data_IF_151161325367
#
_entry.id   IF_151161325367
#
_cell.length_a   1.000
_cell.length_b   1.000
_cell.length_c   1.000
_cell.angle_alpha   90.00
_cell.angle_beta   90.00
_cell.angle_gamma   90.00
#
_symmetry.space_group_name_H-M   'P 1'
#
loop_
_entity.id
_entity.type
_entity.pdbx_description
1 polymer ?
#
# COMPACT_ATOMS: atom_id res chain seq x y z
N UNK A 1 25.66 33.02 26.50
CA UNK A 1 23.85 32.46 26.38
C UNK A 1 23.93 31.76 25.09
N UNK A 2 24.48 30.50 24.90
CA UNK A 2 24.35 29.79 23.95
C UNK A 2 24.56 28.36 24.02
N UNK A 3 23.03 27.90 24.38
CA UNK A 3 23.06 26.27 24.71
C UNK A 3 21.30 25.52 24.33
N UNK A 4 20.86 26.06 22.89
CA UNK A 4 19.45 25.30 22.99
C UNK A 4 19.20 24.96 21.24
N UNK A 5 20.83 24.52 20.44
CA UNK A 5 20.37 23.93 19.07
C UNK A 5 20.68 22.22 18.71
N UNK A 6 20.64 22.03 19.73
CA UNK A 6 21.35 20.20 19.76
C UNK A 6 20.18 19.38 20.34
N UNK A 7 18.81 19.48 20.36
CA UNK A 7 18.43 18.81 21.39
C UNK A 7 17.54 18.49 20.37
N UNK A 8 17.07 19.05 19.21
CA UNK A 8 16.06 18.81 18.01
C UNK A 8 16.12 17.57 17.23
N UNK A 9 17.52 17.59 17.11
CA UNK A 9 18.11 16.80 16.04
C UNK A 9 17.87 15.40 16.23
N UNK A 10 18.31 15.27 17.86
CA UNK A 10 18.13 13.33 18.23
C UNK A 10 17.12 13.17 18.61
N UNK A 11 16.14 13.82 18.84
CA UNK A 11 14.39 13.11 19.16
C UNK A 11 14.08 12.94 17.55
N UNK A 12 13.88 13.82 16.58
CA UNK A 12 13.79 13.35 15.05
C UNK A 12 14.18 12.01 14.40
N UNK A 13 15.43 11.78 15.21
CA UNK A 13 15.87 10.08 14.52
C UNK A 13 16.03 8.74 15.46
N UNK A 14 15.38 9.59 16.71
CA UNK A 14 14.96 8.71 17.50
C UNK A 14 13.13 8.01 17.07
N UNK A 15 12.49 8.76 16.75
CA UNK A 15 11.15 8.63 16.41
C UNK A 15 10.66 7.23 15.20
N UNK A 16 12.04 7.92 13.88
CA UNK A 16 12.01 7.24 12.39
C UNK A 16 12.68 5.86 13.12
N UNK A 17 13.47 5.75 14.05
CA UNK A 17 13.97 4.51 14.71
C UNK A 17 13.00 3.60 15.50
N UNK A 18 12.30 4.45 15.46
CA UNK A 18 10.93 3.48 16.82
C UNK A 18 9.93 2.84 15.79
N UNK A 19 9.64 3.73 14.72
CA UNK A 19 8.53 2.59 13.72
C UNK A 19 9.06 1.82 13.16
N UNK A 20 10.48 1.89 12.34
CA UNK A 20 11.18 0.94 11.83
C UNK A 20 11.49 -0.20 12.60
N UNK A 21 11.64 0.39 14.27
CA UNK A 21 12.19 -0.91 15.58
C UNK A 21 11.05 -1.42 16.13
N UNK A 22 10.08 -1.41 16.00
CA UNK A 22 8.58 -1.86 16.09
C UNK A 22 8.01 -3.08 14.94
N UNK A 23 8.70 -2.77 13.51
CA UNK A 23 8.42 -3.93 12.42
C UNK A 23 9.32 -4.80 12.88
N UNK A 24 10.62 -4.79 13.15
CA UNK A 24 11.58 -5.22 13.21
C UNK A 24 11.59 -6.54 14.07
N UNK A 25 10.67 -6.67 15.04
CA UNK A 25 10.70 -7.74 16.36
C UNK A 25 9.56 -8.64 16.20
N UNK A 26 9.01 -9.25 14.79
CA UNK A 26 8.45 -10.69 14.57
C UNK A 26 9.75 -11.47 14.91
N UNK A 27 9.68 -12.16 15.85
CA UNK A 27 10.16 -13.17 16.63
C UNK A 27 10.16 -14.22 15.44
N UNK A 28 11.14 -15.05 14.93
CA UNK A 28 11.29 -15.85 14.22
C UNK A 28 10.46 -17.00 14.78
N UNK A 29 9.60 -17.88 14.63
CA UNK A 29 9.19 -18.93 15.42
C UNK A 29 10.26 -20.03 15.06
N UNK A 30 10.36 -20.63 16.16
CA UNK A 30 11.43 -21.65 16.15
C UNK A 30 10.83 -22.54 15.45
N UNK A 31 12.09 -23.32 14.49
CA UNK A 31 11.24 -24.43 13.48
C UNK A 31 11.95 -25.49 14.32
N UNK A 32 11.02 -26.30 15.05
CA UNK A 32 11.45 -27.77 15.35
C UNK A 32 11.83 -28.24 14.54
N UNK A 33 12.77 -29.02 14.78
CA UNK A 33 13.83 -30.13 14.24
C UNK A 33 13.06 -31.10 13.80
N UNK A 34 12.49 -31.65 13.18
CA UNK A 34 11.95 -33.42 13.21
C UNK A 34 12.96 -34.21 13.24
N UNK A 35 13.15 -35.52 14.24
CA UNK A 35 14.06 -36.28 14.28
C UNK A 35 14.81 -36.67 12.95
N UNK A 36 16.08 -37.10 12.79
CA UNK A 36 16.82 -38.01 11.60
C UNK A 36 15.68 -39.18 11.72
N UNK A 37 15.17 -39.93 10.68
CA UNK A 37 14.87 -41.35 10.79
C UNK A 37 13.82 -41.74 9.58
N UNK A 38 13.70 -41.45 8.44
CA UNK A 38 12.64 -42.17 7.61
C UNK A 38 13.10 -43.13 6.31
N UNK A 39 12.85 -44.71 6.48
CA UNK A 39 13.61 -45.10 5.58
C UNK A 39 13.63 -45.20 4.22
N UNK A 40 14.77 -45.21 3.13
CA UNK A 40 14.71 -45.36 1.26
C UNK A 40 13.80 -46.70 1.18
N UNK A 41 12.83 -45.96 0.49
CA UNK A 41 12.18 -46.87 -0.54
C UNK A 41 12.66 -46.97 -1.82
N UNK A 42 12.84 -47.90 -2.13
CA UNK A 42 13.65 -48.41 -3.76
C UNK A 42 12.80 -48.33 -4.91
N UNK A 43 13.59 -47.32 -5.75
CA UNK A 43 13.16 -47.22 -7.15
C UNK A 43 12.43 -48.85 -7.88
N UNK A 44 11.25 -48.35 -8.13
CA UNK A 44 10.52 -49.16 -9.38
C UNK A 44 9.73 -48.60 -10.50
N UNK A 45 10.91 -48.69 -11.50
CA UNK A 45 10.07 -48.31 -13.09
C UNK A 45 8.67 -49.28 -13.43
N UNK A 46 8.07 -48.16 -13.51
CA UNK A 46 6.40 -49.01 -14.27
C UNK A 46 6.48 -47.75 -15.28
N UNK A 47 6.25 -47.64 -16.36
CA UNK A 47 5.76 -47.47 -17.85
C UNK A 47 4.22 -47.51 -18.07
N UNK A 48 3.16 -46.36 -17.78
CA UNK A 48 2.24 -46.62 -17.99
C UNK A 48 1.73 -45.40 -19.39
N UNK A 49 1.36 -45.77 -19.97
CA UNK A 49 0.50 -44.66 -21.04
C UNK A 49 -1.04 -44.51 -20.51
N UNK A 50 -1.60 -43.30 -20.31
CA UNK A 50 -2.83 -43.01 -20.25
C UNK A 50 -3.11 -41.55 -20.17
N UNK A 51 -3.99 -40.90 -20.94
CA UNK A 51 -4.43 -40.06 -20.88
C UNK A 51 -5.10 -38.69 -19.44
N UNK A 52 -4.94 -37.99 -19.52
CA UNK A 52 -6.03 -37.23 -18.50
C UNK A 52 -5.21 -36.35 -17.28
N UNK A 53 -3.30 -35.48 -17.58
CA UNK A 53 -3.23 -35.34 -16.45
C UNK A 53 -3.71 -33.91 -16.02
N UNK A 54 -4.45 -34.21 -15.16
CA UNK A 54 -4.82 -32.47 -14.35
C UNK A 54 -3.80 -32.49 -13.79
N UNK A 55 -3.36 -30.99 -14.70
CA UNK A 55 -2.21 -30.52 -13.60
C UNK A 55 -1.87 -29.69 -12.50
N UNK A 56 -1.60 -30.42 -11.40
CA UNK A 56 -1.44 -30.38 -10.30
C UNK A 56 -0.47 -29.36 -10.52
N UNK A 57 -0.42 -27.63 -10.47
CA UNK A 57 0.48 -26.61 -10.15
C UNK A 57 0.75 -26.40 -8.37
N UNK A 58 1.85 -27.41 -8.43
CA UNK A 58 2.69 -27.21 -7.18
C UNK A 58 3.56 -25.38 -7.21
N UNK A 59 2.81 -24.96 -6.63
CA UNK A 59 3.41 -23.32 -6.69
C UNK A 59 4.70 -23.47 -6.51
N UNK A 60 5.47 -22.92 -7.77
CA UNK A 60 7.08 -23.23 -7.72
C UNK A 60 7.03 -21.36 -6.98
N UNK A 61 8.32 -21.19 -6.54
CA UNK A 61 8.62 -20.00 -6.28
C UNK A 61 9.49 -19.39 -7.28
N UNK A 62 9.54 -18.54 -8.20
CA UNK A 62 10.36 -18.31 -9.33
C UNK A 62 11.08 -17.03 -8.34
N UNK A 63 12.31 -17.01 -9.01
CA UNK A 63 13.65 -16.21 -8.31
C UNK A 63 14.10 -15.81 -9.48
N UNK A 64 13.89 -14.05 -9.40
CA UNK A 64 14.47 -13.55 -11.10
C UNK A 64 15.85 -12.82 -10.37
N UNK A 65 16.77 -13.19 -11.22
CA UNK A 65 17.98 -12.80 -11.10
C UNK A 65 18.47 -11.67 -11.80
N UNK A 66 17.52 -10.24 -11.84
CA UNK A 66 17.91 -9.22 -12.07
C UNK A 66 16.70 -8.54 -12.31
N UNK A 67 16.81 -7.26 -12.34
CA UNK A 67 15.95 -5.98 -12.68
C UNK A 67 15.82 -5.51 -13.67
N UNK A 68 15.07 -4.65 -14.60
CA UNK A 68 15.53 -3.46 -15.94
C UNK A 68 16.03 -2.78 -15.06
N UNK A 69 17.58 -1.73 -16.01
CA UNK A 69 17.41 -0.75 -14.93
C UNK A 69 16.53 0.47 -14.60
N UNK A 70 16.97 0.95 -13.62
CA UNK A 70 15.75 1.79 -13.08
C UNK A 70 16.26 3.31 -13.98
N UNK A 71 15.17 3.85 -14.65
CA UNK A 71 14.81 5.04 -14.92
C UNK A 71 14.75 5.81 -13.64
N UNK A 72 15.47 6.86 -14.02
CA UNK A 72 15.37 8.00 -12.75
C UNK A 72 13.92 8.85 -13.93
N UNK A 73 12.76 8.23 -13.31
CA UNK A 73 11.62 9.24 -13.87
C UNK A 73 11.22 10.46 -14.12
N UNK A 74 11.18 11.30 -14.84
CA UNK A 74 10.19 12.42 -14.96
C UNK A 74 9.07 11.89 -14.82
N UNK A 75 8.18 12.43 -13.80
CA UNK A 75 6.78 12.37 -13.26
C UNK A 75 6.63 13.50 -14.16
N UNK A 76 5.14 13.47 -14.15
CA UNK A 76 4.13 14.80 -14.76
C UNK A 76 2.85 15.27 -13.66
N UNK A 77 3.52 16.22 -13.29
CA UNK A 77 3.37 17.32 -12.43
C UNK A 77 1.53 17.85 -12.47
N UNK A 78 0.28 16.86 -11.71
CA UNK A 78 -1.07 17.06 -12.22
C UNK A 78 -1.15 18.24 -11.31
N UNK A 79 -1.07 18.48 -10.28
CA UNK A 79 -1.29 19.46 -9.11
C UNK A 79 -0.16 19.66 -8.40
N UNK A 80 -0.50 20.94 -7.75
CA UNK A 80 0.49 21.48 -6.84
C UNK A 80 -0.06 22.61 -5.32
N UNK A 81 -0.25 22.29 -4.56
CA UNK A 81 -0.75 22.87 -3.38
C UNK A 81 0.62 23.57 -2.23
N UNK A 82 -0.48 24.70 -1.72
CA UNK A 82 0.56 25.07 -0.41
C UNK A 82 -0.19 24.82 0.59
N UNK A 83 0.73 24.98 1.99
CA UNK A 83 0.70 24.50 2.97
C UNK A 83 -0.73 25.42 3.71
N UNK A 84 -1.71 24.88 4.13
CA UNK A 84 -2.84 25.44 5.33
C UNK A 84 -4.06 25.23 5.12
N UNK A 85 -5.20 25.96 5.29
CA UNK A 85 -6.54 25.82 5.40
C UNK A 85 -7.11 26.25 4.40
N UNK A 86 -6.49 27.38 3.62
CA UNK A 86 -7.30 27.92 2.45
C UNK A 86 -7.24 26.92 1.01
N UNK A 87 -8.17 27.85 -0.07
CA UNK A 87 -8.25 27.28 -1.06
C UNK A 87 -6.72 27.01 -1.80
N UNK A 88 -6.88 25.86 -2.39
CA UNK A 88 -5.37 25.47 -3.51
C UNK A 88 -4.71 25.14 -2.45
N UNK A 89 -4.72 25.14 -0.93
CA UNK A 89 -3.65 24.59 -0.11
C UNK A 89 -3.83 22.95 0.55
N UNK A 90 -3.61 22.56 1.29
CA UNK A 90 -3.53 21.02 1.93
C UNK A 90 -3.06 21.46 3.16
N UNK A 91 -3.55 20.63 4.28
CA UNK A 91 -3.16 20.90 5.88
C UNK A 91 -1.86 20.56 6.63
N UNK A 92 -1.01 21.06 7.02
CA UNK A 92 0.16 20.53 7.72
C UNK A 92 -0.02 21.27 9.27
N UNK A 93 0.07 20.15 9.98
CA UNK A 93 0.36 20.08 11.71
C UNK A 93 1.89 19.79 12.34
N UNK A 94 2.57 20.42 12.86
CA UNK A 94 3.85 20.35 13.21
C UNK A 94 3.49 20.67 14.95
N UNK A 95 3.08 19.87 15.38
CA UNK A 95 3.15 20.76 17.15
C UNK A 95 4.22 20.18 17.96
N UNK A 96 4.40 20.85 19.06
CA UNK A 96 5.93 20.56 19.52
C UNK A 96 5.71 18.80 20.48
N UNK A 97 4.60 18.50 20.58
CA UNK A 97 4.24 17.56 21.66
C UNK A 97 3.65 16.35 21.19
N UNK A 98 3.00 16.63 19.92
CA UNK A 98 2.18 15.12 19.10
C UNK A 98 3.06 15.31 17.76
N UNK A 99 3.22 14.24 17.44
CA UNK A 99 2.73 13.62 15.87
C UNK A 99 2.64 14.68 14.88
N UNK A 100 3.59 14.75 13.89
CA UNK A 100 3.36 15.63 12.73
C UNK A 100 1.99 15.28 11.74
N UNK A 101 1.46 15.90 11.33
CA UNK A 101 0.76 15.72 10.25
C UNK A 101 0.49 16.29 8.89
N UNK A 102 0.38 15.78 8.15
CA UNK A 102 -0.39 16.04 6.86
C UNK A 102 -1.24 15.42 6.02
N UNK A 103 -1.56 15.35 4.49
CA UNK A 103 -2.27 14.74 3.81
C UNK A 103 -1.99 13.54 3.77
N UNK A 104 -3.65 12.34 4.59
CA UNK A 104 -2.52 10.96 4.98
C UNK A 104 -2.82 10.10 3.84
N UNK A 105 -4.35 10.39 2.79
CA UNK A 105 -4.17 9.45 1.76
C UNK A 105 -4.22 10.10 0.18
N UNK A 106 -4.26 9.37 -0.42
CA UNK A 106 -4.87 9.44 -2.26
C UNK A 106 -5.24 8.48 -2.35
N UNK A 107 -6.56 9.40 -3.57
CA UNK A 107 -7.09 7.58 -4.16
C UNK A 107 -7.60 8.26 -5.51
N UNK A 108 -7.66 7.39 -6.46
CA UNK A 108 -8.63 7.57 -7.83
C UNK A 108 -9.83 7.23 -7.70
N UNK A 109 -11.30 7.86 -8.22
CA UNK A 109 -12.28 7.13 -8.05
C UNK A 109 -12.52 6.12 -10.07
N UNK A 110 -13.80 5.80 -10.30
CA UNK A 110 -13.69 5.37 -11.57
C UNK A 110 -14.13 6.18 -12.47
N UNK A 111 -13.86 7.75 -12.46
CA UNK A 111 -14.00 8.84 -13.40
C UNK A 111 -12.39 9.00 -13.78
N UNK A 112 -11.58 8.75 -12.91
CA UNK A 112 -9.98 9.00 -12.64
C UNK A 112 -9.92 10.16 -12.09
N UNK A 113 -10.88 10.97 -11.58
CA UNK A 113 -10.91 12.30 -10.40
C UNK A 113 -9.78 11.73 -9.10
N UNK A 114 -9.08 12.50 -8.55
CA UNK A 114 -8.32 12.55 -7.61
C UNK A 114 -8.84 13.02 -6.64
N UNK A 115 -8.69 11.96 -5.94
CA UNK A 115 -9.32 12.41 -4.67
C UNK A 115 -8.08 12.60 -3.07
N UNK A 116 -8.22 13.40 -2.38
CA UNK A 116 -6.68 13.89 -1.19
C UNK A 116 -7.49 13.60 0.40
N UNK A 117 -7.42 12.68 1.15
CA UNK A 117 -7.73 13.53 2.51
C UNK A 117 -6.78 14.05 3.00
N UNK A 118 -7.51 15.51 3.42
CA UNK A 118 -6.61 16.74 3.79
C UNK A 118 -7.17 16.16 5.17
N UNK A 119 -6.83 15.13 6.25
CA UNK A 119 -7.40 15.10 7.62
C UNK A 119 -7.22 16.22 8.78
N UNK A 120 -5.74 17.31 8.51
CA UNK A 120 -5.34 18.35 9.34
C UNK A 120 -6.61 19.38 9.27
N UNK A 121 -7.41 19.41 7.92
CA UNK A 121 -8.76 20.42 7.22
C UNK A 121 -9.73 19.73 7.12
N UNK A 122 -9.62 18.16 8.09
CA UNK A 122 -10.85 17.59 7.78
C UNK A 122 -12.09 17.49 6.63
N UNK A 123 -11.27 17.43 5.95
CA UNK A 123 -11.68 17.59 3.94
C UNK A 123 -11.18 16.19 3.39
N UNK A 124 -12.14 15.95 2.23
CA UNK A 124 -11.76 15.30 0.89
C UNK A 124 -11.54 16.40 0.00
N UNK A 125 -10.25 16.41 -0.43
CA UNK A 125 -10.44 17.32 -1.47
C UNK A 125 -9.97 16.90 -2.74
N UNK A 126 -11.10 17.24 -3.88
CA UNK A 126 -11.60 16.49 -4.97
C UNK A 126 -10.64 17.03 -6.21
N UNK A 127 -10.65 16.69 -7.62
CA UNK A 127 -9.79 17.10 -8.62
C UNK A 127 -9.81 16.12 -9.57
N UNK A 128 -10.45 17.00 -11.10
CA UNK A 128 -10.18 15.97 -12.29
C UNK A 128 -9.70 15.39 -12.74
N UNK A 129 -9.41 14.63 -13.77
CA UNK A 129 -7.96 13.74 -14.33
C UNK A 129 -6.89 14.48 -14.47
N UNK A 130 -7.00 15.83 -14.82
CA UNK A 130 -5.95 16.55 -15.30
C UNK A 130 -5.47 17.36 -13.85
N UNK A 131 -6.11 17.28 -12.65
CA UNK A 131 -5.59 18.53 -11.51
C UNK A 131 -6.10 19.34 -11.39
N UNK A 132 -7.20 19.62 -11.73
CA UNK A 132 -8.20 20.96 -11.82
C UNK A 132 -9.35 20.54 -10.56
N UNK A 133 -9.01 21.67 -9.89
CA UNK A 133 -9.89 21.37 -8.80
C UNK A 133 -11.16 21.27 -8.85
N UNK A 134 -12.03 20.26 -8.32
CA UNK A 134 -13.57 20.10 -8.78
C UNK A 134 -14.47 20.72 -6.76
N UNK A 135 -13.67 20.79 -6.06
CA UNK A 135 -14.33 21.21 -4.71
C UNK A 135 -14.19 20.68 -3.35
N UNK A 136 -14.46 20.56 -2.31
CA UNK A 136 -13.95 19.38 -1.28
C UNK A 136 -15.31 18.53 -0.55
N UNK A 137 -15.30 17.48 0.07
CA UNK A 137 -16.17 17.35 0.64
C UNK A 137 -15.53 17.28 2.37
N UNK A 138 -16.81 17.32 3.02
CA UNK A 138 -16.34 17.07 4.38
C UNK A 138 -16.06 16.16 5.55
N UNK A 139 -14.98 15.80 6.00
CA UNK A 139 -15.02 14.29 6.73
C UNK A 139 -14.86 14.51 8.05
N UNK A 140 -16.10 14.07 8.75
CA UNK A 140 -16.09 13.93 9.93
C UNK A 140 -15.85 12.81 10.85
N UNK A 141 -14.99 12.72 10.78
CA UNK A 141 -14.01 11.54 11.43
C UNK A 141 -12.83 12.19 12.41
N UNK A 142 -12.11 11.87 13.27
CA UNK A 142 -10.88 12.09 14.10
C UNK A 142 -9.74 12.38 13.82
N UNK A 143 -9.47 10.85 13.47
CA UNK A 143 -8.13 10.38 13.18
C UNK A 143 -8.58 9.59 11.78
N UNK A 144 -8.91 10.17 10.51
CA UNK A 144 -8.82 9.78 9.15
C UNK A 144 -7.63 9.61 8.59
N UNK A 145 -7.34 8.46 8.22
CA UNK A 145 -6.05 7.37 7.67
C UNK A 145 -6.17 7.15 6.22
N UNK A 146 -7.25 7.04 6.08
CA UNK A 146 -7.56 6.14 4.39
C UNK A 146 -8.83 6.39 4.15
N UNK A 147 -8.92 6.34 2.77
CA UNK A 147 -9.83 6.63 2.10
C UNK A 147 -9.63 5.61 0.34
N UNK A 148 -10.84 5.53 0.44
CA UNK A 148 -11.35 4.57 -1.88
C UNK A 148 -12.76 5.32 -1.43
N UNK A 149 -12.67 5.90 -2.88
CA UNK A 149 -14.22 5.81 -3.03
C UNK A 149 -14.17 4.93 -4.40
N UNK A 150 -15.54 4.93 -4.23
CA UNK A 150 -16.77 3.79 -5.15
C UNK A 150 -16.72 4.34 -6.35
N UNK A 151 -17.41 3.99 -7.82
CA UNK A 151 -17.57 4.13 -8.67
C UNK A 151 -19.21 5.08 -8.58
N UNK A 152 -20.00 5.28 -7.39
CA UNK A 152 -20.85 6.22 -7.89
C UNK A 152 -20.88 6.84 -6.44
N UNK A 153 -19.28 7.33 -6.45
CA UNK A 153 -18.86 8.52 -5.75
C UNK A 153 -19.11 9.05 -4.34
N UNK A 154 -19.63 7.77 -3.61
CA UNK A 154 -19.67 7.12 -2.65
C UNK A 154 -18.04 7.17 -1.10
N UNK A 155 -17.38 7.81 -0.85
CA UNK A 155 -16.35 8.14 0.13
C UNK A 155 -16.45 7.11 1.08
N UNK A 156 -15.51 5.78 1.30
CA UNK A 156 -14.70 5.20 2.28
C UNK A 156 -13.89 6.09 3.58
N UNK A 157 -13.68 6.40 4.66
CA UNK A 157 -12.90 7.12 4.90
C UNK A 157 -12.48 6.11 6.77
N UNK A 158 -11.33 5.67 6.41
CA UNK A 158 -10.79 4.37 7.44
C UNK A 158 -9.87 5.58 8.90
N UNK A 159 -10.97 5.22 9.89
CA UNK A 159 -10.11 5.54 11.26
C UNK A 159 -9.71 4.32 11.92
N UNK A 160 -7.99 3.77 12.32
CA UNK A 160 -8.08 3.11 12.53
C UNK A 160 -7.85 3.26 13.86
N UNK A 161 -7.66 4.13 14.49
CA UNK A 161 -6.81 4.15 15.69
C UNK A 161 -7.92 4.69 16.79
N UNK A 162 -9.00 6.14 16.26
CA UNK A 162 -10.04 6.46 17.84
C UNK A 162 -11.25 6.39 17.67
N UNK A 163 -11.85 5.73 16.34
CA UNK A 163 -13.47 5.61 16.58
C UNK A 163 -13.32 4.17 15.79
N UNK A 164 -12.10 3.42 15.35
CA UNK A 164 -11.76 1.98 14.58
C UNK A 164 -12.56 1.76 13.97
N UNK A 165 -13.39 2.56 13.01
CA UNK A 165 -14.58 2.11 12.08
C UNK A 165 -14.02 2.75 10.42
N UNK A 166 -14.80 2.65 9.85
CA UNK A 166 -14.83 3.49 8.12
C UNK A 166 -16.48 4.06 8.45
N UNK A 167 -16.13 5.26 8.16
CA UNK A 167 -17.00 6.33 7.55
C UNK A 167 -17.65 6.13 5.89
N UNK A 168 -18.83 6.02 6.10
CA UNK A 168 -19.22 5.62 4.76
C UNK A 168 -20.18 7.01 4.24
N UNK A 169 -19.86 7.95 3.83
CA UNK A 169 -19.66 9.22 3.11
C UNK A 169 -20.57 9.11 1.56
N UNK A 170 -21.76 9.87 1.74
CA UNK A 170 -22.10 10.09 0.07
C UNK A 170 -21.77 10.79 -0.92
N UNK A 171 -21.78 10.79 -2.06
CA UNK A 171 -21.71 11.89 -2.99
C UNK A 171 -22.02 13.48 -2.24
N UNK A 172 -23.08 13.49 -1.77
CA UNK A 172 -23.60 14.71 -0.92
C UNK A 172 -22.93 15.14 0.21
N UNK A 173 -21.70 14.49 0.25
CA UNK A 173 -20.91 14.92 1.60
C UNK A 173 -21.38 14.65 3.00
N UNK A 174 -22.38 13.78 3.25
CA UNK A 174 -23.51 13.54 4.11
C UNK A 174 -22.59 11.85 4.70
N UNK A 175 -22.47 11.65 6.09
CA UNK A 175 -22.14 10.24 6.31
C UNK A 175 -23.54 8.94 6.14
N UNK A 176 -23.83 8.34 5.67
CA UNK A 176 -24.85 7.31 5.50
C UNK A 176 -24.61 6.12 6.41
N UNK A 177 -23.74 6.00 6.60
CA UNK A 177 -23.11 4.61 7.97
C UNK A 177 -21.92 4.89 8.45
N UNK A 178 -21.61 3.60 8.44
CA UNK A 178 -20.16 3.13 9.66
C UNK A 178 -20.22 1.41 9.29
N UNK A 179 -18.74 0.98 9.39
CA UNK A 179 -18.63 0.24 9.32
C UNK A 179 -17.73 0.17 10.57
N UNK A 180 -17.49 -1.44 11.82
CA UNK A 180 -16.79 -1.20 12.71
C UNK A 180 -15.42 -2.13 12.28
N UNK A 181 -14.60 -1.37 12.42
CA UNK A 181 -13.24 -2.35 11.80
C UNK A 181 -12.95 -3.36 12.89
N UNK A 182 -13.34 -3.10 14.14
CA UNK A 182 -12.70 -4.15 15.31
C UNK A 182 -14.01 -5.59 14.83
N UNK A 183 -13.76 -6.65 15.55
CA UNK A 183 -14.17 -7.99 15.24
C UNK A 183 -13.29 -9.52 14.63
N UNK A 184 -14.12 -10.10 14.30
CA UNK A 184 -13.35 -11.22 13.58
C UNK A 184 -12.21 -10.99 12.64
N UNK A 185 -11.38 -11.46 12.73
CA UNK A 185 -10.23 -11.41 11.81
C UNK A 185 -9.43 -9.89 11.98
N UNK A 186 -9.75 -8.79 13.29
CA UNK A 186 -9.08 -7.50 13.04
C UNK A 186 -9.50 -7.34 14.47
N UNK A 187 -8.55 -7.88 15.37
CA UNK A 187 -8.96 -7.77 16.97
C UNK A 187 -8.33 -6.24 17.60
N UNK A 188 -7.62 -5.71 16.39
CA UNK A 188 -6.56 -4.46 16.96
C UNK A 188 -6.73 -3.64 16.11
N UNK A 189 -7.17 -2.30 15.88
CA UNK A 189 -7.28 -1.38 14.98
C UNK A 189 -5.53 -0.86 14.36
N UNK A 190 -4.66 -1.31 15.01
CA UNK A 190 -3.16 -0.93 14.84
C UNK A 190 -3.38 -1.88 13.84
N UNK A 191 -3.75 -3.30 13.63
CA UNK A 191 -3.82 -3.98 12.56
C UNK A 191 -3.64 -3.92 10.76
N UNK A 192 -4.23 -3.09 11.35
CA UNK A 192 -5.07 -3.00 9.89
C UNK A 192 -4.35 -1.95 8.82
N UNK A 193 -3.75 -2.16 7.36
CA UNK A 193 -2.70 -1.77 6.66
C UNK A 193 -3.29 -1.44 5.43
N UNK A 194 -4.54 -1.58 5.19
CA UNK A 194 -5.25 -1.09 4.01
C UNK A 194 -6.81 -1.14 4.06
N UNK A 195 -7.49 0.04 3.39
CA UNK A 195 -8.89 -0.08 3.07
C UNK A 195 -9.06 -0.46 1.28
N UNK A 196 -9.67 -1.15 1.20
CA UNK A 196 -9.90 -1.70 -0.09
C UNK A 196 -11.39 -1.68 -0.50
N UNK A 197 -12.44 -1.08 -1.62
CA UNK A 197 -13.72 -1.49 -1.93
C UNK A 197 -13.50 -2.69 -3.61
N UNK A 198 -14.51 -3.79 -3.53
CA UNK A 198 -14.14 -4.62 -4.69
C UNK A 198 -15.86 -4.24 -4.88
N UNK A 199 -16.64 -3.84 -5.87
CA UNK A 199 -17.98 -3.73 -6.31
C UNK A 199 -18.89 -3.00 -5.27
N UNK A 200 -19.20 -3.41 -4.87
CA UNK A 200 -20.34 -3.45 -3.25
C UNK A 200 -19.52 -3.76 -1.86
N UNK A 201 -18.33 -4.75 -2.12
CA UNK A 201 -17.73 -5.20 -0.29
C UNK A 201 -17.09 -4.13 -0.09
N UNK A 202 -16.42 -4.09 1.06
CA UNK A 202 -15.74 -3.13 1.86
C UNK A 202 -14.56 -4.53 2.25
N UNK A 203 -13.28 -4.07 1.93
CA UNK A 203 -12.43 -4.98 2.81
C UNK A 203 -11.50 -4.58 3.76
N UNK A 204 -10.28 -4.46 4.91
CA UNK A 204 -9.19 -4.18 5.63
C UNK A 204 -8.26 -5.17 5.38
N UNK A 205 -7.28 -4.70 5.06
CA UNK A 205 -6.33 -5.74 4.96
C UNK A 205 -5.13 -5.59 6.42
N UNK A 206 -4.75 -6.76 6.68
CA UNK A 206 -4.43 -7.31 8.15
C UNK A 206 -3.03 -7.55 8.02
N UNK A 207 -2.23 -6.10 8.75
CA UNK A 207 -0.58 -6.92 8.24
C UNK A 207 -0.14 -7.04 7.16
N UNK A 208 -0.63 -6.05 6.15
CA UNK A 208 0.14 -6.33 4.76
C UNK A 208 -0.43 -8.21 4.32
N UNK A 209 -1.03 -8.88 4.65
CA UNK A 209 -1.37 -10.01 4.72
C UNK A 209 -2.80 -10.04 4.26
N UNK A 210 -3.69 -11.04 4.18
CA UNK A 210 -4.87 -11.67 4.25
C UNK A 210 -6.25 -10.09 4.75
N UNK A 211 -7.01 -10.24 3.52
CA UNK A 211 -8.15 -8.73 3.79
C UNK A 211 -9.38 -9.50 4.52
N UNK A 212 -9.99 -8.93 5.40
CA UNK A 212 -11.12 -9.12 5.92
C UNK A 212 -12.35 -8.36 5.33
N UNK A 213 -13.51 -8.70 4.59
CA UNK A 213 -14.68 -8.56 4.34
C UNK A 213 -15.31 -7.99 5.58
N UNK A 214 -15.35 -6.68 5.90
CA UNK A 214 -16.28 -6.22 7.05
C UNK A 214 -17.51 -5.92 6.91
N UNK A 215 -17.68 -5.54 5.45
CA UNK A 215 -19.05 -4.38 5.17
C UNK A 215 -19.39 -4.61 4.11
N UNK A 216 -20.04 -3.60 3.31
CA UNK A 216 -20.54 -2.77 2.19
C UNK A 216 -20.28 -1.64 2.04
N UNK A 217 -20.07 -0.97 0.93
CA UNK A 217 -20.30 0.34 0.30
C UNK A 217 -21.92 1.07 0.79
N UNK A 218 -22.95 0.42 0.87
CA UNK A 218 -23.82 1.02 1.70
C UNK A 218 -23.88 0.95 3.07
N UNK A 219 -22.40 0.70 3.88
CA UNK A 219 -22.66 0.93 5.12
C UNK A 219 -23.36 -0.26 5.79
N UNK A 220 -23.51 -1.25 5.73
CA UNK A 220 -24.10 -2.37 6.20
C UNK A 220 -22.90 -3.63 6.79
N UNK A 221 -22.66 -3.91 7.55
CA UNK A 221 -21.22 -4.89 8.47
C UNK A 221 -22.10 -6.02 8.11
N UNK A 222 -20.67 -6.73 7.97
CA UNK A 222 -21.03 -8.39 7.58
C UNK A 222 -20.30 -8.87 8.68
N UNK A 223 -21.12 -9.60 9.69
CA UNK A 223 -21.25 -10.25 10.55
C UNK A 223 -20.35 -11.73 10.63
N UNK A 224 -20.19 -12.04 9.37
CA UNK A 224 -19.28 -13.45 9.18
C UNK A 224 -17.66 -12.84 8.68
N UNK A 225 -17.54 -12.06 8.03
CA UNK A 225 -16.02 -11.64 7.97
C UNK A 225 -15.59 -12.59 7.29
N UNK A 226 -15.73 -12.79 6.14
CA UNK A 226 -14.88 -14.15 5.47
C UNK A 226 -13.66 -13.09 5.27
N UNK A 227 -12.51 -13.75 5.21
CA UNK A 227 -11.19 -13.70 4.73
C UNK A 227 -10.64 -13.96 3.47
N UNK A 228 -9.86 -13.09 2.92
CA UNK A 228 -9.89 -13.48 1.65
C UNK A 228 -8.16 -13.14 1.41
N UNK A 229 -7.62 -14.24 0.61
CA UNK A 229 -5.99 -14.33 0.13
C UNK A 229 -5.38 -13.15 -0.41
N UNK A 230 -5.64 -11.56 0.67
CA UNK A 230 -4.62 -10.88 0.17
C UNK A 230 -5.66 -9.65 0.04
N UNK A 231 -5.09 -8.21 -0.43
CA UNK A 231 -5.77 -7.23 -0.96
C UNK A 231 -6.39 -7.38 -2.39
N UNK A 232 -7.58 -7.37 -2.48
CA UNK A 232 -8.48 -7.14 -3.68
C UNK A 232 -8.02 -6.11 -5.02
N UNK A 233 -7.43 -6.55 -6.19
CA UNK A 233 -6.71 -5.64 -6.86
C UNK A 233 -7.93 -5.09 -7.83
N UNK A 234 -6.99 -3.84 -8.31
CA UNK A 234 -7.90 -2.85 -9.29
C UNK A 234 -8.15 -3.86 -10.83
N UNK A 235 -8.01 -4.78 -11.05
CA UNK A 235 -8.45 -5.98 -12.38
C UNK A 235 -9.35 -6.11 -11.84
N UNK A 236 -9.63 -6.30 -10.93
CA UNK A 236 -10.95 -7.21 -10.37
C UNK A 236 -11.23 -8.42 -10.34
N UNK A 237 -9.84 -9.38 -10.79
CA UNK A 237 -9.54 -10.70 -10.92
C UNK A 237 -8.75 -11.27 -10.01
N UNK A 238 -7.54 -10.75 -9.13
CA UNK A 238 -6.59 -11.35 -8.92
C UNK A 238 -6.54 -10.37 -7.09
N UNK A 239 -6.18 -11.57 -6.18
CA UNK A 239 -5.68 -10.81 -5.01
C UNK A 239 -4.26 -11.07 -5.11
N UNK A 240 -3.76 -10.23 -4.19
CA UNK A 240 -2.47 -9.51 -4.21
C UNK A 240 -1.81 -9.37 -3.08
N UNK A 241 -0.41 -10.35 -2.56
CA UNK A 241 0.51 -10.01 -1.72
C UNK A 241 1.28 -9.70 -1.54
N UNK A 242 2.08 -8.51 -0.75
CA UNK A 242 3.83 -8.79 -0.93
C UNK A 242 4.13 -8.30 0.44
N UNK A 243 5.63 -9.56 0.81
CA UNK A 243 6.77 -9.33 1.60
C UNK A 243 7.50 -8.95 1.55
N UNK A 244 8.27 -8.78 2.48
CA UNK A 244 10.21 -8.29 2.37
C UNK A 244 9.96 -9.54 3.09
N UNK A 245 11.38 -10.47 2.83
CA UNK A 245 11.89 -11.81 2.71
C UNK A 245 13.09 -11.22 3.50
N UNK A 246 13.82 -10.65 3.17
CA UNK A 246 15.04 -10.13 3.12
C UNK A 246 15.34 -8.62 3.30
N UNK A 247 15.12 -7.40 3.83
CA UNK A 247 15.26 -6.10 3.56
C UNK A 247 17.12 -5.98 3.30
N UNK A 248 17.54 -6.13 3.87
CA UNK A 248 19.04 -5.57 3.61
C UNK A 248 19.31 -5.87 2.51
N UNK A 249 18.94 -7.37 1.77
CA UNK A 249 19.80 -7.66 0.67
C UNK A 249 18.60 -7.40 -0.25
N UNK A 250 17.71 -6.34 -0.16
CA UNK A 250 16.58 -6.27 -1.16
C UNK A 250 15.70 -7.33 -1.64
N UNK A 251 15.22 -8.26 -1.08
CA UNK A 251 14.93 -8.82 -1.43
C UNK A 251 13.29 -9.07 -0.92
N UNK A 252 12.33 -9.69 -2.39
CA UNK A 252 10.83 -8.87 -1.42
C UNK A 252 9.84 -10.17 -2.52
N UNK A 253 8.61 -10.77 -2.28
CA UNK A 253 7.87 -11.70 -2.51
C UNK A 253 6.80 -11.08 -3.09
N UNK A 254 6.07 -11.11 -4.29
CA UNK A 254 4.74 -10.88 -4.77
C UNK A 254 4.03 -12.20 -5.09
N UNK A 255 3.16 -12.12 -4.30
CA UNK A 255 1.99 -13.62 -5.17
C UNK A 255 0.55 -13.01 -5.30
N UNK A 256 -0.01 -13.87 -6.21
CA UNK A 256 -1.31 -13.43 -7.12
C UNK A 256 -1.88 -14.73 -6.98
N UNK A 257 -3.13 -14.39 -6.74
CA UNK A 257 -4.22 -15.22 -6.55
C UNK A 257 -5.48 -15.31 -7.54
N UNK A 258 -5.94 -15.66 -8.60
CA UNK A 258 -6.86 -15.71 -8.75
C UNK A 258 -8.12 -16.38 -8.80
N UNK A 259 -8.87 -14.84 -8.61
CA UNK A 259 -10.51 -14.85 -7.65
C UNK A 259 -11.63 -16.23 -8.11
N UNK A 260 -11.79 -16.40 -9.49
CA UNK A 260 -12.53 -16.98 -9.89
C UNK A 260 -11.70 -17.80 -11.20
N UNK A 261 -11.96 -19.37 -10.56
CA UNK A 261 -12.08 -20.51 -9.63
C UNK A 261 -10.69 -19.60 -8.44
N UNK A 262 -10.88 -19.59 -7.18
CA UNK A 262 -9.71 -19.33 -6.40
C UNK A 262 -8.53 -20.13 -6.28
N UNK A 263 -7.39 -19.61 -7.53
CA UNK A 263 -6.76 -20.30 -7.63
C UNK A 263 -5.13 -19.83 -7.45
N UNK A 264 -4.09 -20.46 -7.03
CA UNK A 264 -2.72 -19.77 -6.87
C UNK A 264 -2.78 -19.45 -8.37
N UNK A 265 -1.50 -17.99 -9.05
CA UNK A 265 -1.51 -17.90 -10.07
C UNK A 265 0.04 -17.76 -10.52
N UNK A 266 0.87 -17.37 -9.49
CA UNK A 266 2.66 -17.25 -8.95
C UNK A 266 2.69 -16.83 -8.12
N UNK A 267 4.21 -17.20 -7.49
CA UNK A 267 4.59 -16.52 -6.17
C UNK A 267 5.98 -16.05 -7.01
N UNK A 268 6.85 -14.80 -6.89
CA UNK A 268 7.81 -14.47 -7.87
C UNK A 268 8.71 -14.03 -6.50
N UNK A 269 9.71 -14.27 -6.19
CA UNK A 269 10.84 -13.46 -5.61
C UNK A 269 11.59 -12.60 -6.67
N UNK A 270 11.40 -11.27 -5.87
CA UNK A 270 12.42 -10.36 -6.11
C UNK A 270 13.49 -9.84 -5.52
N UNK A 271 14.52 -9.32 -6.80
CA UNK A 271 15.46 -8.74 -5.84
C UNK A 271 15.75 -7.13 -6.55
N UNK A 272 15.26 -6.48 -5.46
CA UNK A 272 15.28 -4.53 -5.90
C UNK A 272 16.72 -4.31 -5.94
N UNK A 273 17.87 -4.70 -5.17
CA UNK A 273 19.16 -4.28 -5.91
C UNK A 273 19.69 -3.29 -5.24
N UNK A 274 18.65 -3.16 -3.71
CA UNK A 274 19.13 -1.50 -2.90
C UNK A 274 18.42 -2.49 -1.75
N UNK A 275 18.72 -2.14 -0.82
CA UNK A 275 17.94 -2.31 1.03
C UNK A 275 16.85 -1.94 0.66
N UNK A 276 15.95 -2.55 1.31
CA UNK A 276 14.16 -2.18 1.53
C UNK A 276 13.70 -2.56 2.27
N UNK A 277 13.19 -1.46 2.91
CA UNK A 277 12.84 -0.37 4.17
C UNK A 277 11.33 -0.74 4.45
N UNK A 278 10.12 -0.52 3.66
CA UNK A 278 8.75 -1.18 3.68
C UNK A 278 8.26 -0.98 1.99
N UNK A 279 6.84 -1.51 2.29
CA UNK A 279 6.02 -1.66 1.14
C UNK A 279 5.30 -0.47 0.85
N UNK A 280 5.38 0.35 0.19
CA UNK A 280 4.39 1.65 0.09
C UNK A 280 3.01 1.40 -0.79
N UNK A 281 3.36 0.44 -2.41
CA UNK A 281 2.22 0.18 -2.75
C UNK A 281 2.09 -1.40 -3.21
N UNK A 282 1.38 -1.63 -3.34
CA UNK A 282 0.96 -2.87 -4.04
C UNK A 282 -0.75 -3.26 -5.19
N UNK A 283 -1.07 -2.34 -6.32
CA UNK A 283 -2.27 -3.36 -6.98
C UNK A 283 -1.95 -3.09 -8.25
N UNK A 284 -3.00 -3.82 -9.09
CA UNK A 284 -2.59 -4.00 -10.48
C UNK A 284 -4.12 -3.15 -11.55
N UNK A 285 -3.56 -2.26 -12.27
CA UNK A 285 -4.05 -1.78 -13.23
C UNK A 285 -5.28 -2.67 -13.78
N UNK A 286 -6.28 -1.82 -14.64
CA UNK A 286 -7.67 -2.93 -15.58
C UNK A 286 -7.07 -3.92 -16.60
N UNK A 287 -5.34 -3.82 -16.82
CA UNK A 287 -5.09 -4.54 -17.71
C UNK A 287 -4.52 -6.04 -17.37
N UNK A 288 -4.49 -5.73 -15.88
CA UNK A 288 -3.52 -6.35 -14.75
C UNK A 288 -1.99 -6.33 -14.77
N UNK A 289 -1.81 -5.72 -15.04
CA UNK A 289 -0.30 -4.98 -14.59
C UNK A 289 -0.14 -4.78 -13.21
N UNK A 290 0.97 -5.46 -12.62
CA UNK A 290 0.49 -5.43 -10.96
C UNK A 290 1.89 -4.02 -10.57
N UNK A 291 1.81 -3.43 -10.18
CA UNK A 291 2.60 -2.15 -9.42
C UNK A 291 2.82 -2.27 -8.31
N UNK A 292 4.12 -2.37 -7.72
CA UNK A 292 4.77 -2.85 -6.35
C UNK A 292 5.92 -1.26 -6.06
N UNK A 293 5.45 -0.84 -5.31
CA UNK A 293 6.23 0.42 -4.58
C UNK A 293 7.00 -0.25 -3.37
N UNK A 294 8.59 0.13 -3.52
CA UNK A 294 9.14 -0.33 -2.11
C UNK A 294 10.08 1.33 -1.77
N UNK A 295 10.06 0.96 -0.13
CA UNK A 295 11.03 2.35 0.77
C UNK A 295 12.28 1.89 0.11
N UNK A 296 13.01 2.15 -0.12
CA UNK A 296 14.58 1.79 -0.63
C UNK A 296 15.48 2.39 0.26
N UNK A 297 16.57 2.11 0.98
CA UNK A 297 18.00 2.95 1.19
C UNK A 297 18.36 3.07 -0.01
N UNK A 298 19.06 4.70 0.23
CA UNK A 298 19.87 5.08 -1.73
C UNK A 298 21.39 4.91 -1.40
N UNK A 299 22.38 5.04 -1.98
CA UNK A 299 24.02 4.58 -1.86
C UNK A 299 23.91 6.16 -0.89
N UNK A 300 25.27 6.31 -0.34
CA UNK A 300 25.43 7.03 0.46
C UNK A 300 24.56 7.42 2.05
N UNK A 301 23.45 6.47 1.95
CA UNK A 301 22.76 7.06 3.18
C UNK A 301 23.49 6.25 4.49
N UNK A 302 23.48 7.10 5.37
CA UNK A 302 24.35 7.11 6.96
C UNK A 302 23.52 7.65 7.80
N UNK A 303 23.73 6.79 8.92
CA UNK A 303 22.77 7.21 10.40
C UNK A 303 22.24 8.69 10.37
N UNK A 304 23.62 9.06 10.26
CA UNK A 304 23.64 10.86 10.50
C UNK A 304 22.54 11.70 8.98
N UNK A 305 22.72 10.82 8.15
CA UNK A 305 22.05 11.62 7.37
C UNK A 305 21.58 10.69 6.41
N UNK A 306 20.21 9.92 6.73
CA UNK A 306 19.50 9.10 5.61
C UNK A 306 19.17 9.52 4.46
N UNK A 307 19.50 8.51 3.32
CA UNK A 307 18.42 8.72 2.37
C UNK A 307 17.73 8.04 1.80
N UNK A 308 16.47 8.17 1.36
CA UNK A 308 15.68 7.26 0.63
C UNK A 308 15.14 7.62 -0.55
N UNK A 309 14.68 6.72 -0.97
CA UNK A 309 14.23 6.36 -2.50
C UNK A 309 12.90 5.46 -2.24
N UNK A 310 12.14 5.72 -3.51
CA UNK A 310 10.84 4.73 -3.60
C UNK A 310 11.28 3.92 -5.30
N UNK A 311 11.52 2.68 -4.60
CA UNK A 311 11.42 1.90 -6.33
C UNK A 311 9.92 1.50 -6.87
N UNK A 312 9.25 2.06 -7.75
CA UNK A 312 8.24 1.30 -8.33
C UNK A 312 8.99 -0.02 -9.30
N UNK A 313 8.38 -1.03 -9.38
CA UNK A 313 8.20 -2.11 -10.10
C UNK A 313 7.25 -2.71 -10.36
N UNK A 314 6.90 -2.39 -11.90
CA UNK A 314 5.59 -3.50 -12.59
C UNK A 314 6.06 -4.97 -13.02
N UNK A 315 4.97 -5.44 -13.13
CA UNK A 315 5.43 -6.69 -12.89
C UNK A 315 4.28 -7.20 -14.27
N UNK A 316 4.09 -8.32 -14.67
CA UNK A 316 3.84 -8.93 -15.52
C UNK A 316 2.11 -9.92 -15.13
N UNK A 317 1.13 -9.73 -15.57
CA UNK A 317 0.33 -10.42 -14.42
C UNK A 317 0.05 -11.78 -14.83
N UNK A 318 0.99 -12.66 -15.48
CA UNK A 318 0.62 -13.90 -15.65
C UNK A 318 1.78 -14.50 -14.76
N UNK A 319 3.06 -14.15 -14.74
CA UNK A 319 3.71 -14.61 -14.08
C UNK A 319 4.57 -13.90 -12.95
N UNK A 320 4.38 -12.52 -12.94
CA UNK A 320 4.87 -11.45 -12.20
C UNK A 320 5.93 -11.57 -12.61
N UNK A 321 7.07 -11.37 -13.80
CA UNK A 321 8.74 -11.17 -13.78
C UNK A 321 8.32 -9.17 -13.96
N UNK A 322 9.63 -8.75 -14.07
CA UNK A 322 9.43 -7.34 -14.17
C UNK A 322 9.66 -6.79 -15.71
N UNK A 323 8.42 -6.04 -15.93
CA UNK A 323 7.77 -5.32 -16.83
C UNK A 323 9.13 -4.10 -17.14
N UNK A 324 9.24 -3.09 -16.12
CA UNK A 324 10.22 -2.46 -15.79
C UNK A 324 9.77 -1.78 -14.45
N UNK A 325 11.54 -0.88 -14.29
CA UNK A 325 11.16 -0.36 -13.18
C UNK A 325 11.38 1.52 -13.35
N UNK A 326 10.50 2.09 -12.37
CA UNK A 326 10.80 4.05 -12.14
C UNK A 326 11.09 4.15 -10.89
N UNK A 327 12.20 4.99 -10.82
CA UNK A 327 12.99 5.18 -9.20
C UNK A 327 12.09 6.72 -8.83
N UNK A 328 11.09 6.93 -8.09
CA UNK A 328 10.87 8.27 -7.33
C UNK A 328 11.69 9.05 -6.37
N UNK A 329 11.10 9.70 -5.56
CA UNK A 329 11.67 10.59 -4.73
C UNK A 329 11.04 10.14 -3.36
N UNK A 330 11.53 9.71 -2.17
CA UNK A 330 10.77 9.60 -1.04
C UNK A 330 10.63 10.90 -0.60
N UNK A 331 9.33 11.04 0.21
CA UNK A 331 9.02 12.26 0.77
C UNK A 331 9.77 11.84 2.12
N UNK A 332 10.39 13.05 2.50
CA UNK A 332 11.38 12.83 3.22
C UNK A 332 11.17 13.64 4.63
N UNK A 333 9.80 14.40 4.69
CA UNK A 333 9.20 15.47 5.50
C UNK A 333 8.12 14.48 6.57
N UNK A 334 8.72 15.09 7.97
CA UNK A 334 8.57 14.09 8.77
C UNK A 334 6.57 13.84 9.61
N UNK A 335 6.07 14.26 8.48
CA UNK A 335 4.27 13.82 8.65
C UNK A 335 4.06 12.71 7.86
N UNK A 336 3.44 11.73 9.09
CA UNK A 336 3.21 10.52 8.63
C UNK A 336 2.08 10.38 7.21
N UNK A 337 2.27 9.50 6.61
CA UNK A 337 1.13 9.19 5.59
C UNK A 337 1.04 7.71 5.95
N UNK A 338 -0.35 7.85 4.92
CA UNK A 338 -0.71 6.08 5.09
C UNK A 338 -0.77 5.43 3.96
N UNK A 339 -0.97 6.56 2.56
CA UNK A 339 -1.56 6.09 1.17
C UNK A 339 -0.64 7.30 0.28
N UNK A 340 0.27 7.28 0.17
CA UNK A 340 0.72 8.24 -0.90
C UNK A 340 1.25 7.88 -2.53
N UNK A 341 0.95 6.52 -2.14
CA UNK A 341 0.66 5.79 -3.90
C UNK A 341 -0.56 5.32 -4.17
N UNK A 342 -1.13 5.79 -5.05
CA UNK A 342 -2.24 5.44 -6.18
C UNK A 342 -1.57 4.25 -7.27
N UNK A 343 -2.07 3.23 -7.97
CA UNK A 343 -2.22 2.97 -8.84
C UNK A 343 -3.58 3.63 -9.93
N UNK A 344 -3.13 3.95 -11.07
CA UNK A 344 -4.02 4.16 -11.86
C UNK A 344 -5.03 3.45 -12.48
N UNK A 345 -5.91 3.24 -13.11
CA UNK A 345 -7.38 1.61 -13.46
C UNK A 345 -6.09 2.17 -15.24
N UNK A 346 -5.81 2.97 -16.16
CA UNK A 346 -5.21 3.21 -17.43
C UNK A 346 -3.77 2.62 -17.40
N UNK A 347 -3.57 2.67 -16.15
CA UNK A 347 -1.72 2.21 -15.65
C UNK A 347 -1.18 3.17 -15.61
N UNK A 348 0.37 3.11 -14.63
CA UNK A 348 1.03 4.05 -13.97
C UNK A 348 0.50 4.52 -11.89
N UNK A 349 0.89 4.99 -11.72
CA UNK A 349 0.91 5.73 -10.81
C UNK A 349 0.97 6.80 -10.10
N UNK A 350 -0.51 7.59 -9.09
CA UNK A 350 -0.27 8.86 -8.89
C UNK A 350 0.44 8.92 -7.15
N UNK A 351 1.19 9.62 -7.29
CA UNK A 351 2.38 9.77 -6.18
C UNK A 351 1.76 11.44 -5.26
N UNK A 352 1.53 11.61 -4.18
CA UNK A 352 1.50 12.84 -3.61
C UNK A 352 2.72 12.81 -2.63
N UNK A 353 3.29 13.64 -3.42
CA UNK A 353 5.15 14.15 -2.77
C UNK A 353 4.47 15.42 -2.00
N UNK A 354 5.35 15.35 -0.97
CA UNK A 354 5.23 16.35 -0.62
C UNK A 354 7.05 16.75 -0.10
N UNK A 355 6.64 18.36 0.18
CA UNK A 355 8.10 19.47 -0.28
C UNK A 355 7.60 20.62 1.05
N UNK A 356 8.78 21.24 1.45
CA UNK A 356 8.56 22.55 1.96
C UNK A 356 7.76 23.33 1.74
N UNK A 357 7.98 23.49 0.50
CA UNK A 357 6.84 24.62 -0.37
C UNK A 357 5.48 23.75 -0.81
N UNK A 358 5.29 22.86 0.16
CA UNK A 358 3.78 22.37 -0.58
C UNK A 358 3.42 20.74 -0.63
N UNK A 359 2.94 20.09 -0.78
CA UNK A 359 2.14 19.28 -1.60
C UNK A 359 2.08 19.34 -3.24
N UNK A 360 2.70 18.17 -3.94
CA UNK A 360 2.12 17.53 -5.41
C UNK A 360 1.52 16.32 -5.97
N UNK A 361 0.69 16.83 -6.41
CA UNK A 361 0.03 15.17 -7.10
C UNK A 361 1.06 15.06 -8.76
N UNK A 362 1.86 13.91 -8.58
CA UNK A 362 2.41 13.62 -9.82
C UNK A 362 2.44 12.11 -10.16
N UNK A 363 2.07 12.81 -11.94
CA UNK A 363 1.73 11.04 -12.15
C UNK A 363 2.99 10.43 -12.56
N UNK A 364 3.57 9.25 -12.16
CA UNK A 364 4.58 8.19 -12.98
C UNK A 364 4.04 6.95 -13.95
N UNK A 365 4.97 6.87 -14.78
CA UNK A 365 4.71 5.79 -15.61
C UNK A 365 5.64 4.92 -15.66
N UNK A 366 5.40 3.58 -15.54
CA UNK A 366 6.49 2.32 -15.40
C UNK A 366 7.25 2.67 -16.51
N UNK A 367 8.94 2.71 -16.39
CA UNK A 367 10.04 3.04 -17.19
C UNK A 367 9.78 1.54 -17.90
N UNK A 368 9.84 1.23 -19.37
CA UNK A 368 9.87 0.09 -19.94
C UNK A 368 11.41 0.23 -20.35
#
# INVERSE_FOLDING_TARGET
MKRSTQLGVVVAVLLIGASVWWFSRAQPGSIELLPEGAPTVDSGVASATGSGATRKTTGAVTIDGGLPEARTGGGVELARFGWGSGEGNLGRSRPDEANPEAPMSLTVDALGQVWILDQVNERLVKLDRNGKPLGTVPVPVQAAQDVVVTADGTALVMDRLVDKAIAVIGPDGKQKGELPILGKGLEEGGASTGLFADGKDVYVEREHGDSVKIGSTSGEANRDRPEVPGRPAGDGRTYLTANIVDGPSGVVMVTAIDRQPQQHRFTRQLVVGLPVLGLNALDADRSGVIYLGTIVELPGSTPELPQFGITLLCLDPLDGRPLGQTRLPANTSPEETFRELTVLPEGGVLYLERTEQGPRVVRYACGS
#
